data_IF_193632105366
#
_entry.id   IF_193632105366
#
_cell.length_a   1.000
_cell.length_b   1.000
_cell.length_c   1.000
_cell.angle_alpha   90.00
_cell.angle_beta   90.00
_cell.angle_gamma   90.00
#
_symmetry.space_group_name_H-M   'P 1'
#
loop_
_entity.id
_entity.type
_entity.pdbx_description
1 polymer ?
#
# COMPACT_ATOMS: atom_id res chain seq x y z
N UNK A 1 2.38 35.05 -4.46
CA UNK A 1 2.45 33.41 -5.05
C UNK A 1 2.26 31.99 -3.82
N UNK A 2 1.32 31.55 -4.02
CA UNK A 2 1.03 30.93 -2.44
C UNK A 2 1.90 29.02 -2.99
N UNK A 3 3.42 29.17 -1.84
CA UNK A 3 4.02 27.76 -1.79
C UNK A 3 2.73 26.62 -1.71
N UNK A 4 2.62 25.80 -2.77
CA UNK A 4 1.91 25.30 -2.54
C UNK A 4 2.81 23.98 -1.58
N UNK A 5 2.32 23.91 -0.11
CA UNK A 5 2.97 23.10 0.51
C UNK A 5 3.12 21.35 0.00
N UNK A 6 4.30 20.83 -0.36
CA UNK A 6 4.51 19.63 -0.29
C UNK A 6 4.05 18.68 0.24
N UNK A 7 2.80 18.09 0.15
CA UNK A 7 2.54 16.89 1.29
C UNK A 7 2.84 15.14 0.73
N UNK A 8 3.63 14.67 1.48
CA UNK A 8 4.12 13.71 2.14
C UNK A 8 3.16 12.46 2.62
N UNK A 9 3.04 11.29 1.69
CA UNK A 9 2.31 10.47 2.24
C UNK A 9 2.75 9.07 2.61
N UNK A 10 2.88 8.31 3.66
CA UNK A 10 3.38 7.49 4.59
C UNK A 10 2.56 6.74 3.98
N UNK A 11 3.00 4.87 3.68
CA UNK A 11 1.98 3.49 3.61
C UNK A 11 3.03 2.96 4.34
N UNK A 12 2.07 1.78 5.18
CA UNK A 12 2.70 0.98 6.16
C UNK A 12 1.74 -0.21 6.01
N UNK A 13 2.61 -1.53 5.76
CA UNK A 13 2.12 -2.55 6.12
C UNK A 13 2.36 -3.16 7.04
N UNK A 14 1.44 -4.17 8.28
CA UNK A 14 1.41 -4.43 9.39
C UNK A 14 1.10 -5.81 9.04
N UNK A 15 1.42 -6.86 9.86
CA UNK A 15 1.05 -8.13 10.14
C UNK A 15 -0.01 -7.89 11.50
N UNK A 16 -0.84 -8.20 11.13
CA UNK A 16 -1.80 -7.88 12.72
C UNK A 16 -2.18 -9.43 13.72
N UNK A 17 -1.68 -10.34 12.86
CA UNK A 17 -1.66 -11.49 13.80
C UNK A 17 -0.16 -11.55 14.59
N UNK A 18 0.83 -10.97 13.84
CA UNK A 18 2.00 -11.35 14.47
C UNK A 18 2.63 -10.12 15.45
N UNK A 19 1.95 -9.08 14.69
CA UNK A 19 2.03 -7.33 15.50
C UNK A 19 3.58 -6.96 14.51
N UNK A 20 3.81 -7.27 13.71
CA UNK A 20 5.22 -7.13 12.86
C UNK A 20 4.92 -6.13 11.80
N UNK A 21 5.97 -4.82 11.78
CA UNK A 21 6.09 -3.98 10.48
C UNK A 21 6.85 -4.88 9.48
N UNK A 22 5.51 -5.34 8.38
CA UNK A 22 6.31 -6.11 7.26
C UNK A 22 7.36 -4.69 6.33
N UNK A 23 6.35 -3.73 6.04
CA UNK A 23 7.32 -2.60 4.91
C UNK A 23 6.63 -0.97 5.07
N UNK A 24 7.35 -0.22 4.96
CA UNK A 24 7.06 0.77 5.19
C UNK A 24 7.92 2.45 3.73
N UNK A 25 7.33 2.59 3.37
CA UNK A 25 7.45 3.77 2.63
C UNK A 25 6.85 5.37 2.30
N UNK A 26 8.13 6.42 1.82
CA UNK A 26 7.10 7.79 1.93
C UNK A 26 7.32 7.92 0.04
N UNK A 27 6.12 8.72 0.08
CA UNK A 27 5.62 9.04 -1.49
C UNK A 27 5.19 10.33 -1.79
N UNK A 28 5.51 10.82 -2.43
CA UNK A 28 5.37 12.25 -2.78
C UNK A 28 4.09 12.69 -3.02
N UNK A 29 3.09 11.38 -3.55
CA UNK A 29 2.00 11.12 -4.58
C UNK A 29 0.97 10.13 -3.94
N UNK A 30 -0.39 10.42 -3.92
CA UNK A 30 -1.25 9.19 -3.57
C UNK A 30 -2.27 8.70 -4.54
N UNK A 31 -1.91 8.10 -5.42
CA UNK A 31 -2.43 7.12 -6.38
C UNK A 31 -2.72 5.93 -6.44
N UNK A 32 -3.65 5.03 -7.61
CA UNK A 32 -3.31 3.91 -7.74
C UNK A 32 -1.86 3.21 -8.22
N UNK A 33 -1.39 3.52 -9.06
CA UNK A 33 -0.07 3.06 -9.68
C UNK A 33 0.85 3.05 -8.16
N UNK A 34 1.05 4.17 -7.67
CA UNK A 34 1.42 4.10 -6.02
C UNK A 34 1.22 2.86 -5.63
N UNK A 35 0.06 2.79 -5.28
CA UNK A 35 -0.65 2.25 -4.10
C UNK A 35 -0.28 0.48 -4.55
N UNK A 36 -0.26 -0.05 -6.16
CA UNK A 36 -0.10 -1.09 -6.27
C UNK A 36 1.71 -1.42 -6.89
N UNK A 37 2.20 0.09 -7.06
CA UNK A 37 3.55 -0.60 -6.69
C UNK A 37 3.84 -1.03 -5.32
N UNK A 38 3.63 -0.53 -4.26
CA UNK A 38 3.64 -0.67 -2.71
C UNK A 38 3.11 -1.82 -2.56
N UNK A 39 1.73 -2.58 -3.05
CA UNK A 39 1.35 -3.49 -2.62
C UNK A 39 2.04 -5.23 -2.99
N UNK A 40 2.86 -4.78 -4.34
CA UNK A 40 3.58 -5.65 -4.97
C UNK A 40 4.87 -6.02 -4.43
N UNK A 41 5.08 -4.93 -3.47
CA UNK A 41 6.41 -5.36 -2.65
C UNK A 41 5.96 -5.78 -1.35
N UNK A 42 5.00 -5.28 -0.87
CA UNK A 42 4.49 -6.16 -0.05
C UNK A 42 4.40 -7.77 -0.10
N UNK A 43 3.74 -7.82 -0.85
CA UNK A 43 3.39 -9.39 -1.77
C UNK A 43 4.57 -10.26 -1.40
N UNK A 44 5.67 -9.80 -1.78
CA UNK A 44 7.21 -10.15 -2.42
C UNK A 44 7.36 -11.02 -0.25
N UNK A 45 7.37 -10.14 0.60
CA UNK A 45 7.42 -10.77 1.97
C UNK A 45 6.05 -11.52 2.46
N UNK A 46 4.84 -11.75 2.00
CA UNK A 46 3.85 -12.74 2.20
C UNK A 46 4.21 -13.99 1.84
N UNK A 47 3.83 -15.21 2.64
CA UNK A 47 3.97 -16.29 2.17
C UNK A 47 2.83 -16.90 1.22
N UNK A 48 1.55 -16.54 1.41
CA UNK A 48 0.18 -16.58 0.64
C UNK A 48 0.03 -15.63 0.30
N UNK A 49 -1.50 -15.71 -0.15
CA UNK A 49 -1.85 -14.68 -0.66
C UNK A 49 -2.71 -13.90 0.48
N UNK A 50 -2.47 -12.87 1.33
CA UNK A 50 -2.83 -12.54 2.41
C UNK A 50 -4.38 -11.72 2.21
N UNK A 51 -4.72 -11.79 3.36
CA UNK A 51 -6.53 -10.01 3.00
C UNK A 51 -5.84 -9.23 3.38
N UNK A 52 -6.11 -8.23 3.11
CA UNK A 52 -5.98 -6.87 2.95
C UNK A 52 -6.78 -6.10 3.81
N UNK A 53 -6.70 -5.62 4.82
CA UNK A 53 -7.18 -4.64 5.74
C UNK A 53 -6.86 -3.68 4.80
N UNK A 54 -8.08 -2.39 4.52
CA UNK A 54 -7.61 -1.18 4.06
C UNK A 54 -8.10 -0.53 4.36
N UNK A 55 -7.82 1.04 4.65
CA UNK A 55 -8.49 2.67 4.52
C UNK A 55 -9.50 2.73 3.83
N UNK A 56 -11.02 3.02 3.81
CA UNK A 56 -11.70 3.96 2.72
C UNK A 56 -11.61 4.30 1.06
N UNK A 57 -10.38 4.41 1.23
CA UNK A 57 -9.43 5.07 0.10
C UNK A 57 -9.82 4.43 -1.18
N UNK A 58 -10.37 5.34 -2.14
CA UNK A 58 -10.52 3.96 -3.78
C UNK A 58 -9.67 3.48 -4.01
N UNK A 59 -8.43 3.92 -4.12
CA UNK A 59 -7.49 3.74 -4.84
C UNK A 59 -6.63 2.04 -4.14
N UNK A 60 -6.74 2.44 -2.79
CA UNK A 60 -6.43 1.22 -1.55
C UNK A 60 -7.63 -0.59 -2.07
N UNK A 61 -9.11 -0.04 -1.96
CA UNK A 61 -9.82 -0.91 -2.77
C UNK A 61 -9.31 -1.79 -3.65
N UNK A 62 -9.49 -0.96 -4.76
CA UNK A 62 -9.23 -0.87 -6.36
C UNK A 62 -7.84 -1.73 -5.50
N UNK A 63 -6.84 -2.21 -5.45
CA UNK A 63 -5.32 -2.28 -5.19
C UNK A 63 -5.60 -3.54 -4.55
N UNK A 64 -6.56 -3.76 -3.41
CA UNK A 64 -6.80 -5.00 -2.44
C UNK A 64 -7.48 -6.03 -3.15
N UNK A 65 -8.46 -5.72 -3.96
CA UNK A 65 -9.85 -5.98 -4.85
C UNK A 65 -8.51 -7.38 -5.83
N UNK A 66 -7.64 -6.96 -6.18
CA UNK A 66 -6.56 -7.58 -7.31
C UNK A 66 -5.56 -8.62 -6.49
N UNK A 67 -6.08 -9.60 -6.17
CA UNK A 67 -5.09 -10.68 -5.59
C UNK A 67 -5.12 -12.04 -6.93
N UNK A 68 -3.75 -11.44 -7.23
CA UNK A 68 -2.69 -12.26 -8.50
C UNK A 68 -3.44 -11.93 -9.75
N UNK A 69 -3.22 -10.82 -10.65
CA UNK A 69 -2.50 -10.81 -12.21
C UNK A 69 -1.09 -11.14 -11.84
N UNK A 70 -1.90 -12.54 -12.55
CA UNK A 70 -0.05 -13.32 -12.48
C UNK A 70 0.94 -13.19 -13.39
N UNK A 71 2.08 -12.96 -13.16
CA UNK A 71 3.55 -12.78 -13.39
C UNK A 71 3.98 -13.20 -12.14
#
# INVERSE_FOLDING_TARGET
MLKQKKAYYVYSAVDVEKNELILIRAYTNRNYLVTRSFLREVLKFCENKPKFIVDKAPWLYRCAEEPGSGI
#
